data_IF_238033231100
#
_entry.id   IF_238033231100
#
_cell.length_a   1.000
_cell.length_b   1.000
_cell.length_c   1.000
_cell.angle_alpha   90.00
_cell.angle_beta   90.00
_cell.angle_gamma   90.00
#
_symmetry.space_group_name_H-M   'P 1'
#
loop_
_entity.id
_entity.type
_entity.pdbx_description
1 polymer ?
#
# COMPACT_ATOMS: atom_id res chain seq x y z
N UNK A 1 -26.27 0.69 14.71
CA UNK A 1 -24.67 -0.27 14.15
C UNK A 1 -24.73 -0.03 12.85
N UNK A 2 -24.38 0.19 11.76
CA UNK A 2 -24.74 0.71 10.25
C UNK A 2 -23.73 -0.25 10.34
N UNK A 3 -25.06 -1.19 9.20
CA UNK A 3 -24.34 -2.19 8.39
C UNK A 3 -23.62 -2.20 7.33
N UNK A 4 -22.70 -1.48 7.66
CA UNK A 4 -21.70 -1.07 6.38
C UNK A 4 -20.89 -2.78 5.96
N UNK A 5 -20.99 -2.96 4.88
CA UNK A 5 -20.41 -4.35 4.36
C UNK A 5 -18.44 -3.99 4.70
N UNK A 6 -18.17 -4.97 5.19
CA UNK A 6 -16.44 -4.89 5.59
C UNK A 6 -16.17 -4.75 4.56
N UNK A 7 -14.55 -4.06 4.00
CA UNK A 7 -14.05 -4.46 3.17
C UNK A 7 -12.60 -4.59 3.10
N UNK A 8 -12.04 -5.38 2.85
CA UNK A 8 -10.67 -5.90 3.12
C UNK A 8 -9.73 -5.91 1.75
N UNK A 9 -8.51 -5.13 1.76
CA UNK A 9 -7.16 -5.00 1.35
C UNK A 9 -6.43 -6.76 1.67
N UNK A 10 -6.04 -7.86 0.61
CA UNK A 10 -5.46 -8.61 0.67
C UNK A 10 -4.28 -8.28 -0.15
N UNK A 11 -2.94 -8.66 0.13
CA UNK A 11 -1.73 -8.53 -0.64
C UNK A 11 -0.78 -9.31 -0.61
N UNK A 12 -0.33 -10.42 -1.34
CA UNK A 12 -0.14 -11.28 -1.31
C UNK A 12 1.96 -11.44 -0.64
N UNK A 13 2.07 -11.99 -0.03
CA UNK A 13 3.71 -12.37 -0.07
C UNK A 13 4.43 -12.61 -1.13
N UNK A 14 5.35 -11.30 -1.10
CA UNK A 14 6.53 -10.74 -2.48
C UNK A 14 7.73 -11.16 -2.29
N UNK A 15 8.30 -10.05 -1.56
CA UNK A 15 9.07 -9.81 -1.24
C UNK A 15 9.48 -8.28 -2.34
N UNK A 16 10.58 -7.93 -3.26
CA UNK A 16 10.55 -6.71 -3.89
C UNK A 16 9.56 -6.78 -5.04
N UNK A 17 9.20 -7.96 -5.07
CA UNK A 17 7.70 -8.04 -6.62
C UNK A 17 6.41 -7.51 -5.40
N UNK A 18 6.41 -7.14 -4.21
CA UNK A 18 5.31 -5.94 -3.72
C UNK A 18 5.66 -4.62 -4.35
N UNK A 19 5.88 -4.30 -4.74
CA UNK A 19 6.34 -3.05 -5.70
C UNK A 19 4.91 -3.74 -7.10
N UNK A 20 4.69 -4.70 -7.39
CA UNK A 20 4.14 -4.87 -8.69
C UNK A 20 2.15 -4.57 -8.25
N UNK A 21 2.47 -5.25 -7.10
CA UNK A 21 1.03 -5.22 -6.25
C UNK A 21 0.77 -3.98 -5.77
N UNK A 22 1.68 -2.80 -5.48
CA UNK A 22 0.94 -1.24 -5.24
C UNK A 22 0.84 -0.45 -6.64
N UNK A 23 1.68 -0.93 -8.01
CA UNK A 23 1.45 -0.25 -9.06
C UNK A 23 -0.74 -0.70 -9.49
N UNK A 24 -0.31 -2.13 -9.57
CA UNK A 24 -1.80 -2.52 -9.31
C UNK A 24 -3.14 -1.53 -8.75
N UNK A 25 -2.65 -1.67 -7.53
CA UNK A 25 -3.40 -0.85 -7.05
C UNK A 25 -3.61 0.93 -6.69
N UNK A 26 -2.00 1.33 -7.42
CA UNK A 26 -2.56 2.97 -7.77
C UNK A 26 -2.73 2.84 -8.74
N UNK A 27 -3.47 2.06 -10.03
CA UNK A 27 -4.52 2.28 -11.28
C UNK A 27 -5.83 2.44 -10.59
N UNK A 28 -6.06 1.20 -9.82
CA UNK A 28 -7.13 1.01 -8.76
C UNK A 28 -7.83 2.29 -8.37
N UNK A 29 -6.54 2.54 -7.39
CA UNK A 29 -7.35 3.71 -7.08
C UNK A 29 -7.57 4.76 -7.18
N UNK A 30 -6.49 4.93 -8.59
CA UNK A 30 -6.69 6.01 -9.14
C UNK A 30 -8.05 6.21 -10.56
N UNK A 31 -8.52 5.18 -10.48
CA UNK A 31 -9.71 4.94 -11.14
C UNK A 31 -11.03 5.48 -9.87
N UNK A 32 -10.85 5.21 -8.58
CA UNK A 32 -11.53 5.53 -7.94
C UNK A 32 -11.42 7.25 -7.49
N UNK A 33 -10.56 7.94 -7.22
CA UNK A 33 -10.41 9.23 -7.75
C UNK A 33 -10.79 9.56 -8.70
N UNK A 34 -10.93 9.61 -9.94
CA UNK A 34 -11.65 9.80 -11.06
C UNK A 34 -12.99 9.47 -11.30
N UNK A 35 -13.60 8.52 -10.39
CA UNK A 35 -14.97 7.84 -10.44
C UNK A 35 -16.00 8.55 -8.93
N UNK A 36 -15.01 9.29 -8.27
CA UNK A 36 -15.60 9.97 -7.03
C UNK A 36 -15.31 11.78 -7.25
N UNK A 37 -14.69 12.12 -8.48
CA UNK A 37 -13.85 13.43 -8.45
C UNK A 37 -13.24 14.09 -7.73
N UNK A 38 -12.40 13.11 -6.96
CA UNK A 38 -11.47 13.33 -5.90
C UNK A 38 -10.26 14.15 -6.24
N UNK A 39 -10.45 15.63 -5.53
CA UNK A 39 -9.17 16.45 -5.68
C UNK A 39 -7.62 15.93 -5.22
N UNK A 40 -7.90 15.32 -3.98
CA UNK A 40 -6.46 14.61 -3.57
C UNK A 40 -6.15 13.25 -4.15
N UNK A 41 -5.51 12.28 -3.49
CA UNK A 41 -5.12 11.06 -4.16
C UNK A 41 -5.98 10.47 -3.08
N UNK A 42 -6.47 9.65 -3.33
CA UNK A 42 -7.49 8.79 -2.33
C UNK A 42 -6.54 7.66 -1.08
N UNK A 43 -6.53 7.82 -0.23
CA UNK A 43 -5.90 6.72 1.07
C UNK A 43 -6.31 5.42 1.07
N UNK A 44 -6.01 4.34 0.95
CA UNK A 44 -6.33 3.28 1.27
C UNK A 44 -7.28 3.07 2.11
N UNK A 45 -6.40 3.54 3.34
CA UNK A 45 -7.03 3.88 4.58
C UNK A 45 -8.76 4.15 5.11
N UNK A 46 -8.97 4.79 4.24
CA UNK A 46 -10.43 5.65 4.10
C UNK A 46 -11.32 4.38 2.83
N UNK A 47 -11.09 3.69 2.16
CA UNK A 47 -11.53 2.70 1.14
C UNK A 47 -11.64 1.24 2.02
N UNK A 48 -10.66 0.57 2.70
CA UNK A 48 -10.47 -0.98 3.76
C UNK A 48 -10.48 -0.56 4.87
N UNK A 49 -11.70 -1.16 5.47
CA UNK A 49 -11.73 -1.42 6.89
C UNK A 49 -10.53 -1.98 7.60
N UNK A 50 -9.95 -2.67 6.73
CA UNK A 50 -8.51 -3.97 7.15
C UNK A 50 -7.55 -3.95 5.76
N UNK A 51 -6.29 -3.57 6.13
CA UNK A 51 -5.48 -3.89 5.44
C UNK A 51 -4.43 -5.20 5.69
N UNK A 52 -4.11 -6.55 5.05
CA UNK A 52 -3.84 -7.38 5.53
C UNK A 52 -2.77 -7.65 4.42
N UNK A 53 -1.63 -8.07 5.36
CA UNK A 53 -0.01 -8.91 4.06
C UNK A 53 0.28 -9.23 4.98
N UNK A 54 1.95 -10.23 3.99
CA UNK A 54 2.46 -10.99 5.29
C UNK A 54 4.23 -10.69 4.81
N UNK A 55 5.01 -11.42 5.93
CA UNK A 55 6.34 -10.74 5.59
C UNK A 55 6.74 -9.82 5.48
N UNK A 56 7.40 -9.29 4.30
CA UNK A 56 7.69 -7.67 4.07
C UNK A 56 6.87 -6.89 3.19
N UNK A 57 5.13 -7.36 2.94
CA UNK A 57 4.56 -6.67 2.34
C UNK A 57 3.73 -6.47 4.12
N UNK A 58 4.09 -6.58 5.23
CA UNK A 58 3.93 -5.91 5.68
C UNK A 58 4.23 -4.85 6.57
N UNK A 59 5.44 -4.38 6.03
CA UNK A 59 5.49 -2.54 5.60
C UNK A 59 4.82 -2.10 4.62
N UNK A 60 4.58 -2.49 3.48
CA UNK A 60 3.50 -2.00 3.06
C UNK A 60 2.57 -1.82 3.46
N UNK A 61 1.69 -2.53 4.00
CA UNK A 61 0.59 -2.78 5.17
C UNK A 61 0.31 -1.69 6.40
N UNK A 62 1.50 -1.31 6.60
CA UNK A 62 1.99 -0.38 7.87
C UNK A 62 1.91 0.96 7.14
N UNK A 63 2.48 1.43 5.73
CA UNK A 63 2.70 2.47 4.90
C UNK A 63 1.04 2.90 4.75
N UNK A 64 0.31 1.64 4.30
CA UNK A 64 -1.05 2.32 3.79
C UNK A 64 -2.18 2.70 5.12
N UNK A 65 -2.10 1.57 5.92
CA UNK A 65 -3.35 1.94 6.88
C UNK A 65 -2.92 2.55 7.68
N UNK A 66 -1.54 2.52 8.91
CA UNK A 66 -1.05 2.89 10.03
C UNK A 66 -0.62 4.35 9.73
N UNK A 67 0.40 4.50 8.62
CA UNK A 67 0.34 5.63 8.45
C UNK A 67 -0.06 6.75 7.65
N UNK A 68 -1.34 5.98 7.20
CA UNK A 68 -2.02 6.49 5.61
C UNK A 68 -1.36 6.96 4.61
N UNK A 69 -0.86 6.66 4.14
CA UNK A 69 -0.02 7.31 3.10
C UNK A 69 -0.56 6.80 1.43
N UNK A 70 -0.62 7.71 0.88
CA UNK A 70 -1.47 7.15 -0.67
C UNK A 70 -0.56 6.32 -1.44
N UNK A 71 -0.86 5.67 -2.49
CA UNK A 71 -0.23 4.53 -2.78
C UNK A 71 1.36 4.98 -3.55
N UNK A 72 1.22 6.20 -4.28
CA UNK A 72 2.55 6.72 -4.64
C UNK A 72 3.61 7.12 -3.59
N UNK A 73 3.33 7.46 -2.19
CA UNK A 73 4.16 7.85 -1.20
C UNK A 73 4.94 6.09 -0.60
N UNK A 74 3.72 5.34 -0.31
CA UNK A 74 3.65 4.05 0.18
C UNK A 74 4.82 3.44 -0.60
N UNK A 75 4.63 3.17 -2.09
CA UNK A 75 5.37 2.92 -2.90
C UNK A 75 7.22 3.62 -2.87
N UNK A 76 7.02 4.71 -2.54
CA UNK A 76 8.52 5.94 -2.31
C UNK A 76 9.41 5.38 -0.99
N UNK A 77 8.77 4.96 -0.02
CA UNK A 77 8.96 4.56 0.99
C UNK A 77 9.11 3.32 1.39
N UNK A 78 8.66 1.84 0.67
CA UNK A 78 8.99 0.80 0.38
C UNK A 78 10.26 0.66 -0.56
N UNK A 79 10.76 1.17 -1.48
CA UNK A 79 11.94 1.51 -1.98
C UNK A 79 12.97 2.07 -1.70
N UNK A 80 12.80 2.98 -0.47
CA UNK A 80 14.19 3.36 0.68
C UNK A 80 14.28 1.94 1.37
N UNK A 81 12.88 1.51 2.00
CA UNK A 81 13.38 0.98 3.16
C UNK A 81 13.70 -0.14 2.48
N UNK A 82 13.34 -1.08 1.51
CA UNK A 82 13.65 -2.00 0.83
C UNK A 82 15.27 -1.90 0.43
N UNK A 83 15.38 -0.73 -0.13
CA UNK A 83 17.01 -0.65 0.08
C UNK A 83 18.05 -0.17 0.88
N UNK A 84 17.86 0.09 2.12
CA UNK A 84 18.57 0.00 3.13
C UNK A 84 18.33 -1.76 4.25
N UNK A 85 17.13 -2.22 4.28
CA UNK A 85 17.37 -3.72 4.65
C UNK A 85 18.12 -4.41 3.27
N UNK A 86 17.72 -4.26 2.58
CA UNK A 86 18.33 -5.68 1.09
C UNK A 86 19.32 -5.73 0.28
N UNK A 87 19.52 -4.04 -0.14
CA UNK A 87 21.11 -3.70 -0.44
C UNK A 87 22.18 -3.50 0.19
N UNK A 88 21.87 -3.03 1.58
CA UNK A 88 22.96 -2.34 2.40
C UNK A 88 24.03 -3.95 2.75
N UNK A 89 23.61 -4.68 2.51
CA UNK A 89 24.85 -6.19 2.85
C UNK A 89 25.96 -6.31 1.73
N UNK A 90 26.36 -5.28 0.97
CA UNK A 90 27.73 -5.07 0.05
C UNK A 90 29.29 -3.68 1.23
N UNK A 91 28.85 -4.17 2.63
CA UNK A 91 30.13 -3.62 3.12
C UNK A 91 30.57 -4.42 4.47
N UNK A 92 32.14 -4.75 4.71
CA UNK A 92 32.57 -5.22 3.71
C UNK A 92 32.55 -6.96 3.36
#
# INVERSE_FOLDING_TARGET
MDNKPLCLLALDGGGIRGLSELLILEEIMGRVKHDLDMADDPLPADFFDLIGRTSTGGLIALLLGRARLSIPEARKGYVRIAKEIFFSQNLP
#
